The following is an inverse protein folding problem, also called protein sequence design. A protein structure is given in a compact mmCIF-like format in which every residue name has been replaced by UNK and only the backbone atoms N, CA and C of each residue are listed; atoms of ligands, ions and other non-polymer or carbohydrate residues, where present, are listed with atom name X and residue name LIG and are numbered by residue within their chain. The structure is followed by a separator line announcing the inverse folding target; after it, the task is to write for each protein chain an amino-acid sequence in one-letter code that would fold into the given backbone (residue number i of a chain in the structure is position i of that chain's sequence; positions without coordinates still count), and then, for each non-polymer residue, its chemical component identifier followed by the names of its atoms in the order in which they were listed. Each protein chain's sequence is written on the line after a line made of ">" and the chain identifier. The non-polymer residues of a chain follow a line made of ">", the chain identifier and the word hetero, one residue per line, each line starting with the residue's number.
data_IF_396751340346
#
_entry.id   IF_396751340346
#
_cell.length_a   1.000
_cell.length_b   1.000
_cell.length_c   1.000
_cell.angle_alpha   90.00
_cell.angle_beta   90.00
_cell.angle_gamma   90.00
#
_symmetry.space_group_name_H-M   'P 1'
#
loop_
_entity.id
_entity.type
_entity.pdbx_description
1 polymer ?
#
# COMPACT_ATOMS: atom_id res chain seq x y z
N UNK A 1 15.55 6.66 -35.28
CA UNK A 1 16.52 7.43 -34.38
C UNK A 1 15.77 6.55 -33.08
N UNK A 2 16.25 6.58 -32.00
CA UNK A 2 16.51 6.04 -30.46
C UNK A 2 15.92 6.94 -29.45
N UNK A 3 14.66 6.31 -28.62
CA UNK A 3 14.63 7.26 -27.86
C UNK A 3 15.88 6.60 -26.72
N UNK A 4 15.46 7.69 -26.01
CA UNK A 4 16.58 7.63 -24.68
C UNK A 4 16.12 6.91 -24.00
N UNK A 5 17.26 6.31 -22.49
CA UNK A 5 16.29 5.37 -22.15
C UNK A 5 15.69 5.40 -21.01
N UNK A 6 14.73 4.82 -20.48
CA UNK A 6 13.38 5.87 -19.74
C UNK A 6 12.36 6.36 -20.70
N UNK A 7 13.00 7.09 -21.92
CA UNK A 7 12.22 8.04 -22.55
C UNK A 7 10.86 6.72 -23.62
N UNK A 8 9.79 6.99 -23.21
CA UNK A 8 8.55 6.59 -23.91
C UNK A 8 8.25 7.08 -25.13
N UNK A 9 7.30 6.44 -26.19
CA UNK A 9 6.81 7.17 -27.07
C UNK A 9 5.34 8.10 -26.60
N UNK A 10 4.72 9.01 -27.33
CA UNK A 10 3.75 9.23 -27.09
C UNK A 10 2.72 8.14 -26.48
N UNK A 11 2.06 7.49 -27.42
CA UNK A 11 1.22 6.45 -27.57
C UNK A 11 1.43 5.67 -26.26
N UNK A 12 2.76 4.85 -25.55
CA UNK A 12 2.84 4.37 -24.85
C UNK A 12 2.43 5.59 -23.47
N UNK A 13 2.73 6.63 -23.16
CA UNK A 13 2.44 7.17 -22.41
C UNK A 13 0.68 7.47 -22.04
N UNK A 14 0.17 7.58 -23.54
CA UNK A 14 -1.23 8.14 -23.43
C UNK A 14 -1.89 6.16 -22.74
N UNK A 15 -1.12 5.52 -23.15
CA UNK A 15 -1.99 4.47 -22.63
C UNK A 15 -1.05 3.97 -21.33
N UNK A 16 -0.46 3.93 -20.96
CA UNK A 16 -0.19 4.22 -19.02
C UNK A 16 -0.83 5.47 -18.35
N UNK A 17 -1.21 6.14 -19.03
CA UNK A 17 -2.14 7.37 -18.59
C UNK A 17 -3.93 6.45 -17.90
N UNK A 18 -4.15 5.84 -19.43
CA UNK A 18 -5.86 5.30 -19.60
C UNK A 18 -5.63 4.51 -18.34
N UNK A 19 -4.83 3.50 -18.60
CA UNK A 19 -4.45 1.70 -17.54
C UNK A 19 -4.58 2.49 -16.31
N UNK A 20 -3.33 3.64 -15.61
CA UNK A 20 -3.49 4.11 -14.68
C UNK A 20 -5.13 4.61 -13.66
N UNK A 21 -5.68 5.79 -14.87
CA UNK A 21 -6.98 6.01 -14.61
C UNK A 21 -8.17 4.97 -14.10
N UNK A 22 -7.89 3.99 -15.01
CA UNK A 22 -8.69 2.26 -14.94
C UNK A 22 -8.48 2.02 -13.44
N UNK A 23 -7.24 1.61 -13.06
CA UNK A 23 -6.39 0.84 -12.03
C UNK A 23 -6.92 2.36 -10.73
N UNK A 24 -6.85 3.53 -10.47
CA UNK A 24 -7.20 4.54 -9.82
C UNK A 24 -9.05 4.71 -10.01
N UNK A 25 -9.50 4.32 -10.83
CA UNK A 25 -10.82 4.15 -10.55
C UNK A 25 -11.42 2.86 -9.57
N UNK A 26 -10.60 1.90 -9.17
CA UNK A 26 -11.00 1.11 -8.23
C UNK A 26 -10.42 1.09 -6.95
N UNK A 27 -9.76 2.24 -6.78
CA UNK A 27 -9.13 2.16 -5.49
C UNK A 27 -10.63 2.15 -4.41
N UNK A 28 -11.44 2.13 -4.40
CA UNK A 28 -12.25 1.54 -3.59
C UNK A 28 -12.83 0.82 -2.90
N UNK A 29 -12.47 -0.32 -4.04
CA UNK A 29 -12.25 -1.81 -3.67
C UNK A 29 -11.30 -2.27 -2.80
N UNK A 30 -10.42 -1.50 -1.82
CA UNK A 30 -9.09 -1.18 -1.81
C UNK A 30 -9.42 -0.79 -0.26
N UNK A 31 -8.79 -0.94 1.16
CA UNK A 31 -9.01 -0.69 2.43
C UNK A 31 -7.95 0.47 2.78
N UNK A 32 -7.01 0.37 2.11
CA UNK A 32 -6.33 1.53 2.50
C UNK A 32 -5.76 2.09 0.96
N UNK A 33 -5.46 3.58 0.80
CA UNK A 33 -5.21 4.16 -0.51
C UNK A 33 -4.04 5.00 0.21
N UNK A 34 -2.55 5.30 -0.38
CA UNK A 34 -1.79 6.10 -0.01
C UNK A 34 -1.36 6.63 -1.45
N UNK A 35 -1.63 8.15 -0.79
CA UNK A 35 -1.00 8.98 -2.00
C UNK A 35 0.24 9.61 -2.25
N UNK A 36 1.34 8.49 -2.96
CA UNK A 36 2.49 9.31 -2.87
C UNK A 36 2.73 10.67 -4.12
N UNK A 37 2.23 11.75 -3.26
CA UNK A 37 2.72 12.74 -3.52
C UNK A 37 4.03 13.67 -2.72
N UNK A 38 4.02 13.21 -1.40
CA UNK A 38 5.14 13.55 -0.80
C UNK A 38 5.66 12.11 -0.40
N UNK A 39 6.91 11.82 -0.64
CA UNK A 39 7.67 11.05 -0.50
C UNK A 39 7.87 10.32 1.05
N UNK A 40 8.15 11.34 1.53
CA UNK A 40 8.24 11.09 3.34
C UNK A 40 6.66 10.58 3.69
N UNK A 41 5.76 10.94 3.39
CA UNK A 41 4.46 10.99 4.24
C UNK A 41 4.14 9.91 3.64
N UNK A 42 4.13 9.33 2.45
CA UNK A 42 3.51 8.43 1.74
C UNK A 42 4.75 6.62 2.60
N UNK A 43 5.71 7.32 2.53
CA UNK A 43 6.59 6.15 3.73
C UNK A 43 5.94 6.11 5.08
N UNK A 44 5.69 6.87 5.80
CA UNK A 44 4.92 6.98 6.42
C UNK A 44 3.66 6.61 7.03
N UNK A 45 2.70 6.75 5.73
CA UNK A 45 1.29 6.19 5.74
C UNK A 45 1.04 4.80 5.14
N UNK A 46 2.63 4.28 4.63
CA UNK A 46 2.77 2.55 4.77
C UNK A 46 3.05 1.93 5.89
N UNK A 47 4.47 2.47 6.63
CA UNK A 47 4.63 1.97 7.50
C UNK A 47 3.45 1.73 9.01
N UNK A 48 2.59 2.92 8.72
CA UNK A 48 1.49 3.38 9.91
C UNK A 48 0.66 1.90 9.35
N UNK A 49 0.08 1.81 8.47
CA UNK A 49 -0.87 0.27 7.54
C UNK A 49 -0.15 -1.13 8.37
N UNK A 50 1.27 -0.98 7.95
CA UNK A 50 2.11 -2.54 8.49
C UNK A 50 1.41 -2.52 9.53
N UNK A 51 2.03 -1.38 10.74
CA UNK A 51 1.95 -1.48 12.25
C UNK A 51 0.48 -2.11 12.38
N UNK A 52 -0.49 -1.17 12.32
CA UNK A 52 -1.59 -1.27 12.33
C UNK A 52 -1.91 -2.95 12.12
N UNK A 53 -2.10 -3.39 10.82
CA UNK A 53 -1.77 -4.65 10.33
C UNK A 53 -1.41 -5.65 11.82
N UNK A 54 -0.60 -5.66 12.75
CA UNK A 54 0.36 -6.67 13.44
C UNK A 54 -0.51 -6.51 14.52
N UNK A 55 -1.58 -4.82 14.67
CA UNK A 55 -2.11 -5.13 15.87
C UNK A 55 -3.46 -5.81 15.77
N UNK A 56 -4.29 -6.44 15.11
CA UNK A 56 -5.26 -7.03 14.76
C UNK A 56 -4.66 -7.96 15.70
N UNK A 57 -6.58 -8.42 16.20
CA UNK A 57 -6.16 -9.87 16.80
C UNK A 57 -5.91 -11.28 17.03
N UNK A 58 -5.71 -11.50 15.47
CA UNK A 58 -5.22 -12.57 15.09
C UNK A 58 -3.55 -12.21 15.26
N UNK A 59 -3.42 -11.45 14.88
CA UNK A 59 -1.21 -10.93 15.01
C UNK A 59 -1.31 -10.98 16.74
N UNK A 60 -1.80 -10.06 17.10
CA UNK A 60 -1.46 -10.46 18.41
C UNK A 60 -1.47 -11.40 19.33
N UNK A 61 -2.43 -12.33 18.78
CA UNK A 61 -2.68 -13.61 19.66
C UNK A 61 -1.67 -14.41 19.07
N UNK A 62 -0.73 -14.29 17.87
CA UNK A 62 -0.12 -15.24 17.50
C UNK A 62 1.39 -15.22 17.82
N UNK A 63 1.63 -13.83 17.91
CA UNK A 63 3.06 -13.06 18.21
C UNK A 63 3.19 -12.97 19.92
N UNK A 64 1.91 -12.98 20.75
CA UNK A 64 1.96 -11.99 22.27
C UNK A 64 1.07 -13.43 22.52
N UNK A 65 1.35 -14.95 22.41
CA UNK A 65 0.27 -15.76 22.77
C UNK A 65 0.66 -15.82 24.43
N UNK A 66 1.43 -15.74 25.13
CA UNK A 66 1.87 -15.85 26.56
C UNK A 66 1.36 -14.64 27.41
N UNK A 67 1.44 -13.51 26.69
CA UNK A 67 0.91 -12.43 26.92
C UNK A 67 -1.01 -12.30 27.56
N UNK A 68 -1.55 -13.46 25.70
CA UNK A 68 -2.49 -13.17 25.96
C UNK A 68 -3.48 -14.28 27.41
N UNK A 69 -2.42 -15.76 27.22
CA UNK A 69 -2.64 -16.36 28.43
C UNK A 69 -2.74 -15.67 29.69
N UNK A 70 -1.75 -14.43 29.87
CA UNK A 70 -1.33 -14.32 31.25
C UNK A 70 -2.89 -13.14 31.53
N UNK A 71 -3.26 -12.94 30.05
CA UNK A 71 -4.15 -11.77 30.48
C UNK A 71 -5.58 -12.27 30.52
N UNK A 72 -6.00 -13.44 30.12
CA UNK A 72 -6.84 -14.49 29.95
C UNK A 72 -7.83 -13.66 28.47
N UNK A 73 -7.27 -13.56 27.84
CA UNK A 73 -7.50 -13.21 26.36
C UNK A 73 -7.78 -14.77 25.43
N UNK A 74 -8.76 -15.16 25.30
CA UNK A 74 -9.29 -15.94 24.45
C UNK A 74 -8.23 -16.12 23.11
#
# INVERSE_FOLDING_TARGET
>A
RLQRRGEDSAEVIALRLKNAALEMAQAKEFDFVIINELFERAVFDLKTIVHAQRLKYAAQRRSRAATFEALNIP
#
